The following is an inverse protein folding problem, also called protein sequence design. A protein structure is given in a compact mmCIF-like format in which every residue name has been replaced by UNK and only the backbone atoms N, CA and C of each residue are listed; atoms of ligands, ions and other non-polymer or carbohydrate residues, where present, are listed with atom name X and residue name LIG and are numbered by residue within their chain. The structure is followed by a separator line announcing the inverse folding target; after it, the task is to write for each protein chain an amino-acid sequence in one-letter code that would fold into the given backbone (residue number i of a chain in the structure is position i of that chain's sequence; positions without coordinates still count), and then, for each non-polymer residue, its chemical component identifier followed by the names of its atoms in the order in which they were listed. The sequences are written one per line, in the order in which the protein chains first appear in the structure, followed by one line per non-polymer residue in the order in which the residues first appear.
data_IF_164999200590
#
_entry.id   IF_164999200590
#
_cell.length_a   1.000
_cell.length_b   1.000
_cell.length_c   1.000
_cell.angle_alpha   90.00
_cell.angle_beta   90.00
_cell.angle_gamma   90.00
#
_symmetry.space_group_name_H-M   'P 1'
#
loop_
_entity.id
_entity.type
_entity.pdbx_description
1 polymer ?
#
# COMPACT_ATOMS: atom_id res chain seq x y z
N UNK A 1 21.19 -47.38 -63.90
CA UNK A 1 20.23 -46.69 -63.61
C UNK A 1 19.59 -47.34 -62.93
N UNK A 2 19.10 -47.37 -61.70
CA UNK A 2 18.22 -46.35 -60.72
C UNK A 2 16.79 -46.87 -61.24
N UNK A 3 16.31 -48.25 -60.21
CA UNK A 3 14.94 -48.21 -59.56
C UNK A 3 14.76 -47.47 -58.69
N UNK A 4 13.06 -46.52 -58.94
CA UNK A 4 13.02 -45.79 -57.78
C UNK A 4 11.58 -46.81 -57.23
N UNK A 5 12.03 -46.91 -55.79
CA UNK A 5 10.70 -47.43 -55.40
C UNK A 5 9.93 -46.58 -54.41
N UNK A 6 8.89 -47.14 -54.72
CA UNK A 6 7.83 -46.07 -53.63
C UNK A 6 7.56 -46.43 -51.91
N UNK A 7 8.03 -45.59 -50.77
CA UNK A 7 7.94 -45.94 -49.65
C UNK A 7 7.12 -44.90 -49.42
N UNK A 8 5.74 -45.22 -48.96
CA UNK A 8 4.83 -44.05 -48.10
C UNK A 8 5.15 -44.62 -46.43
N UNK A 9 5.82 -43.82 -46.14
CA UNK A 9 6.04 -43.65 -44.16
C UNK A 9 5.45 -43.11 -43.63
N UNK A 10 4.73 -44.00 -42.67
CA UNK A 10 2.91 -43.67 -41.77
C UNK A 10 3.98 -42.99 -40.87
N UNK A 11 3.63 -41.81 -40.55
CA UNK A 11 4.60 -41.65 -39.25
C UNK A 11 3.53 -41.87 -38.21
N UNK A 12 3.76 -42.54 -37.10
CA UNK A 12 2.85 -42.73 -36.07
C UNK A 12 3.39 -41.75 -34.61
N UNK A 13 2.45 -40.69 -34.68
CA UNK A 13 2.69 -39.42 -33.50
C UNK A 13 1.72 -40.35 -32.31
N UNK A 14 2.75 -41.14 -31.52
CA UNK A 14 1.56 -41.11 -29.88
C UNK A 14 2.59 -39.95 -29.22
N UNK A 15 0.84 -39.45 -28.99
CA UNK A 15 0.90 -37.97 -28.11
C UNK A 15 0.74 -38.73 -26.33
N UNK A 16 1.67 -38.70 -25.88
CA UNK A 16 1.70 -38.62 -24.27
C UNK A 16 0.80 -37.57 -23.96
N UNK A 17 -0.89 -37.37 -24.00
CA UNK A 17 -1.55 -36.75 -23.54
C UNK A 17 -1.93 -37.16 -22.30
N UNK A 18 -1.03 -36.88 -20.91
CA UNK A 18 -1.38 -36.75 -19.39
C UNK A 18 -1.70 -35.69 -19.35
N UNK A 19 -3.54 -35.57 -19.39
CA UNK A 19 -4.12 -34.06 -18.62
C UNK A 19 -4.36 -34.46 -17.44
N UNK A 20 -3.79 -33.34 -16.55
CA UNK A 20 -4.11 -33.54 -14.98
C UNK A 20 -5.69 -33.56 -14.55
N UNK A 21 -5.95 -34.66 -14.53
CA UNK A 21 -7.37 -34.95 -13.55
C UNK A 21 -7.09 -33.88 -12.56
N UNK A 22 -7.34 -32.59 -12.18
CA UNK A 22 -7.38 -31.80 -11.38
C UNK A 22 -8.65 -32.65 -10.19
N UNK A 23 -8.72 -33.52 -9.47
CA UNK A 23 -9.78 -34.06 -8.40
C UNK A 23 -9.43 -33.17 -7.85
N UNK A 24 -11.56 -32.89 -8.42
CA UNK A 24 -12.15 -31.80 -7.65
C UNK A 24 -12.08 -32.20 -5.91
N UNK A 25 -11.28 -32.37 -5.29
CA UNK A 25 -11.53 -32.56 -3.12
C UNK A 25 -12.15 -31.97 -2.76
N UNK A 26 -13.62 -32.21 -2.28
CA UNK A 26 -14.39 -31.60 -1.86
C UNK A 26 -13.64 -30.61 -0.42
N UNK A 27 -13.82 -29.36 -0.20
CA UNK A 27 -13.22 -28.78 0.74
C UNK A 27 -13.27 -29.22 1.55
N UNK A 28 -12.35 -29.44 2.97
CA UNK A 28 -12.50 -30.42 4.30
C UNK A 28 -13.63 -29.66 4.82
N UNK A 29 -14.31 -30.94 5.35
CA UNK A 29 -15.72 -30.44 6.13
C UNK A 29 -14.98 -29.06 7.72
N UNK A 30 -16.15 -28.61 8.54
CA UNK A 30 -15.71 -27.70 9.71
C UNK A 30 -15.42 -28.35 10.40
N UNK A 31 -14.31 -28.08 11.10
CA UNK A 31 -14.11 -28.41 12.52
C UNK A 31 -14.50 -28.71 13.87
N UNK A 32 -14.85 -29.38 14.41
CA UNK A 32 -16.00 -29.48 15.61
C UNK A 32 -15.63 -27.93 16.36
N UNK A 33 -14.80 -27.69 16.11
CA UNK A 33 -14.14 -26.58 16.78
C UNK A 33 -14.74 -25.27 15.70
N UNK A 34 -14.31 -25.27 14.75
CA UNK A 34 -15.19 -23.97 13.93
C UNK A 34 -16.49 -24.50 14.48
N UNK A 35 -17.17 -24.85 14.43
CA UNK A 35 -18.69 -25.11 14.67
C UNK A 35 -19.10 -24.31 15.18
N UNK A 36 -18.53 -24.68 17.03
CA UNK A 36 -18.39 -24.04 18.51
C UNK A 36 -18.53 -22.85 17.92
N UNK A 37 -17.21 -22.55 17.66
CA UNK A 37 -16.90 -20.72 17.49
C UNK A 37 -17.95 -20.12 16.63
N UNK A 38 -18.63 -20.67 15.61
CA UNK A 38 -19.26 -20.27 14.48
C UNK A 38 -20.46 -19.91 15.20
N UNK A 39 -21.19 -21.02 16.17
CA UNK A 39 -22.24 -20.82 17.04
C UNK A 39 -22.19 -19.32 18.33
N UNK A 40 -21.59 -19.03 18.89
CA UNK A 40 -20.96 -18.16 19.72
C UNK A 40 -20.75 -16.88 18.96
N UNK A 41 -21.12 -16.72 17.71
CA UNK A 41 -20.95 -15.75 16.94
C UNK A 41 -22.32 -15.50 15.77
N UNK A 42 -23.43 -16.31 16.50
CA UNK A 42 -24.32 -16.49 15.57
C UNK A 42 -24.52 -16.66 13.93
N UNK A 43 -23.24 -17.43 14.04
CA UNK A 43 -22.86 -18.23 12.19
C UNK A 43 -23.57 -19.41 12.28
N UNK A 44 -24.33 -19.90 11.21
CA UNK A 44 -24.59 -21.63 10.67
C UNK A 44 -23.35 -21.76 10.35
N UNK A 45 -23.40 -23.06 10.35
CA UNK A 45 -22.24 -23.94 9.60
C UNK A 45 -21.98 -23.69 8.16
N UNK A 46 -23.40 -23.50 7.51
CA UNK A 46 -23.50 -23.34 6.31
C UNK A 46 -23.27 -21.87 6.01
N UNK A 47 -23.40 -20.33 6.66
CA UNK A 47 -22.77 -19.65 6.70
C UNK A 47 -21.14 -19.21 6.60
N UNK A 48 -20.70 -19.87 7.69
CA UNK A 48 -19.30 -20.22 7.80
C UNK A 48 -18.61 -20.79 6.72
N UNK A 49 -19.10 -21.53 5.95
CA UNK A 49 -18.61 -22.34 4.70
C UNK A 49 -18.41 -21.52 3.59
N UNK A 50 -19.78 -20.53 3.38
CA UNK A 50 -20.16 -19.96 2.54
C UNK A 50 -19.12 -18.58 2.76
N UNK A 51 -18.88 -18.12 3.58
CA UNK A 51 -17.68 -16.78 4.40
C UNK A 51 -16.11 -17.60 4.20
N UNK A 52 -15.87 -18.30 4.48
CA UNK A 52 -14.54 -19.09 4.41
C UNK A 52 -14.26 -19.25 2.61
N UNK A 53 -15.01 -19.67 2.17
CA UNK A 53 -14.95 -19.85 0.59
C UNK A 53 -14.74 -18.48 -0.36
N UNK A 54 -15.87 -17.58 0.06
CA UNK A 54 -15.65 -16.65 -0.70
C UNK A 54 -14.73 -15.29 -0.55
N UNK A 55 -14.34 -14.83 -1.47
CA UNK A 55 -12.99 -14.26 -1.58
C UNK A 55 -13.81 -12.67 -0.52
N UNK A 56 -12.45 -11.99 0.32
CA UNK A 56 -13.30 -11.16 0.98
C UNK A 56 -13.52 -9.44 0.26
N UNK A 57 -12.75 -9.45 -1.08
CA UNK A 57 -13.38 -8.59 -1.62
C UNK A 57 -14.96 -8.24 -2.53
N UNK A 58 -15.51 -9.73 -2.16
CA UNK A 58 -16.72 -10.12 -2.87
C UNK A 58 -17.82 -10.06 -1.79
N UNK A 59 -17.52 -9.62 -0.21
CA UNK A 59 -18.27 -9.41 0.81
C UNK A 59 -18.74 -8.07 0.43
N UNK A 60 -19.99 -8.40 1.09
CA UNK A 60 -21.07 -7.05 1.63
C UNK A 60 -20.99 -6.89 2.96
N UNK A 61 -21.23 -5.46 3.57
CA UNK A 61 -20.87 -5.30 4.86
C UNK A 61 -21.37 -5.88 5.97
N UNK A 62 -22.46 -6.73 5.66
CA UNK A 62 -23.12 -7.81 7.09
C UNK A 62 -22.34 -8.91 6.81
N UNK A 63 -21.68 -9.01 5.69
CA UNK A 63 -20.68 -10.67 5.59
C UNK A 63 -19.12 -10.03 6.29
N UNK A 64 -18.89 -8.63 5.93
CA UNK A 64 -17.43 -8.55 6.83
C UNK A 64 -17.78 -8.51 8.67
N UNK A 65 -19.04 -8.24 8.79
CA UNK A 65 -19.57 -8.00 10.30
C UNK A 65 -19.25 -9.70 11.09
N UNK A 66 -19.73 -10.17 10.43
CA UNK A 66 -19.87 -11.70 10.59
C UNK A 66 -18.93 -12.39 10.56
N UNK A 67 -18.21 -12.24 9.11
CA UNK A 67 -16.74 -12.96 9.57
C UNK A 67 -15.51 -12.27 10.55
N UNK A 68 -15.62 -11.01 10.67
CA UNK A 68 -14.70 -10.31 11.55
C UNK A 68 -14.72 -10.77 13.12
N UNK A 69 -16.31 -10.94 13.51
CA UNK A 69 -16.39 -11.33 14.96
C UNK A 69 -15.95 -12.59 14.87
N UNK A 70 -16.33 -13.51 14.07
CA UNK A 70 -15.82 -15.46 14.31
C UNK A 70 -14.33 -15.65 13.77
N UNK A 71 -13.61 -14.22 13.03
CA UNK A 71 -12.41 -14.15 12.80
C UNK A 71 -11.63 -13.83 14.56
N UNK A 72 -11.97 -12.87 15.02
CA UNK A 72 -11.50 -12.27 16.29
C UNK A 72 -11.54 -13.66 17.46
N UNK A 73 -11.87 -14.57 17.56
CA UNK A 73 -12.46 -15.94 18.28
C UNK A 73 -11.21 -16.61 17.66
N UNK A 74 -11.53 -17.21 16.70
CA UNK A 74 -10.20 -17.85 15.97
C UNK A 74 -9.03 -17.90 15.75
N UNK A 75 -8.22 -16.48 15.39
CA UNK A 75 -7.25 -16.18 15.08
C UNK A 75 -6.65 -14.91 16.38
N UNK A 76 -6.34 -15.09 17.08
CA UNK A 76 -6.28 -13.95 18.27
C UNK A 76 -4.61 -13.56 17.82
N UNK A 77 -4.16 -14.19 17.38
CA UNK A 77 -2.46 -13.20 16.84
C UNK A 77 -3.02 -12.66 16.02
N UNK A 78 -2.73 -10.98 15.90
CA UNK A 78 -2.91 -9.97 15.04
C UNK A 78 -1.81 -9.59 13.74
N UNK A 79 -0.83 -10.75 13.74
CA UNK A 79 -0.15 -10.66 12.55
C UNK A 79 -0.76 -11.40 11.68
N UNK A 80 -0.88 -12.83 12.31
CA UNK A 80 -1.33 -13.94 11.98
C UNK A 80 -3.09 -13.90 10.98
N UNK A 81 -3.97 -13.31 11.42
CA UNK A 81 -4.85 -12.49 11.28
C UNK A 81 -5.14 -11.19 10.17
N UNK A 82 -4.17 -10.84 10.22
CA UNK A 82 -3.93 -9.85 8.86
C UNK A 82 -3.22 -10.73 7.87
N UNK A 83 -2.53 -11.37 7.96
CA UNK A 83 -1.86 -12.29 7.01
C UNK A 83 -3.20 -13.05 5.64
N UNK A 84 -4.03 -13.55 6.87
CA UNK A 84 -4.94 -14.78 6.74
C UNK A 84 -5.74 -13.69 5.53
N UNK A 85 -6.34 -12.58 6.25
CA UNK A 85 -7.06 -11.23 5.53
C UNK A 85 -6.35 -10.63 4.01
N UNK A 86 -5.14 -10.38 4.33
CA UNK A 86 -4.63 -10.62 3.14
C UNK A 86 -4.44 -11.27 2.02
N UNK A 87 -4.52 -12.47 2.05
CA UNK A 87 -4.30 -14.00 1.31
C UNK A 87 -5.81 -13.73 0.57
N UNK A 88 -7.11 -13.37 1.75
CA UNK A 88 -8.21 -13.79 1.29
C UNK A 88 -8.35 -12.35 0.11
N UNK A 89 -8.07 -11.22 0.32
CA UNK A 89 -7.98 -10.36 -1.15
C UNK A 89 -7.01 -10.52 -2.44
N UNK A 90 -6.29 -11.70 -1.96
CA UNK A 90 -5.67 -12.23 -3.79
C UNK A 90 -6.45 -11.99 -4.83
N UNK A 91 -6.29 -11.83 -5.84
CA UNK A 91 -7.31 -11.35 -6.90
C UNK A 91 -8.44 -10.60 -6.97
N UNK A 92 -8.57 -9.15 -5.74
CA UNK A 92 -8.99 -8.01 -6.00
C UNK A 92 -8.44 -7.14 -7.11
N UNK A 93 -9.10 -6.65 -7.62
CA UNK A 93 -9.20 -5.24 -9.18
C UNK A 93 -7.97 -4.38 -8.16
N UNK A 94 -7.62 -3.74 -9.04
CA UNK A 94 -6.71 -2.45 -9.03
C UNK A 94 -7.23 -1.54 -9.27
N UNK A 95 -7.59 -0.26 -8.55
CA UNK A 95 -8.05 0.94 -8.78
C UNK A 95 -7.21 1.91 -7.93
N UNK A 96 -6.69 2.74 -8.79
CA UNK A 96 -6.00 4.06 -8.26
C UNK A 96 -6.76 5.21 -8.08
N UNK A 97 -7.07 5.70 -6.86
CA UNK A 97 -7.62 7.02 -6.64
C UNK A 97 -8.98 6.80 -6.44
N UNK A 98 -9.45 5.63 -5.42
CA UNK A 98 -10.87 5.12 -5.05
C UNK A 98 -11.37 5.33 -4.15
N UNK A 99 -10.87 6.60 -3.39
CA UNK A 99 -10.88 6.92 -2.00
C UNK A 99 -10.90 8.22 -1.59
N UNK A 100 -12.24 9.16 -1.42
CA UNK A 100 -12.11 10.58 -1.35
C UNK A 100 -12.67 10.53 0.13
N UNK A 101 -13.50 11.77 0.42
CA UNK A 101 -13.98 12.50 1.40
C UNK A 101 -15.59 12.58 1.71
N UNK A 102 -15.63 12.07 0.70
CA UNK A 102 -17.69 12.30 0.58
C UNK A 102 -18.07 11.06 1.23
N UNK A 103 -19.61 11.59 2.12
CA UNK A 103 -19.74 12.83 2.30
C UNK A 103 -19.03 14.09 3.01
N UNK A 104 -18.07 13.84 3.41
CA UNK A 104 -17.76 14.96 4.98
C UNK A 104 -17.11 16.02 3.83
N UNK A 105 -16.64 15.78 2.91
CA UNK A 105 -15.70 16.87 2.14
C UNK A 105 -15.67 16.42 0.60
N UNK A 106 -16.27 17.67 -0.04
CA UNK A 106 -16.37 17.46 -1.65
C UNK A 106 -14.98 17.70 -2.92
N UNK A 107 -13.66 17.95 -2.04
CA UNK A 107 -12.91 18.14 -2.47
C UNK A 107 -12.47 16.78 -3.55
N UNK A 108 -12.64 15.59 -2.65
CA UNK A 108 -12.78 14.77 -3.70
C UNK A 108 -14.10 13.32 -2.98
N UNK A 109 -14.75 13.78 -4.69
CA UNK A 109 -16.01 13.02 -4.18
C UNK A 109 -15.90 11.51 -4.17
N UNK A 110 -14.72 10.67 -3.91
CA UNK A 110 -14.87 9.21 -3.82
C UNK A 110 -15.27 8.78 -2.56
N UNK A 111 -15.58 7.51 -2.23
CA UNK A 111 -16.14 7.52 -1.05
C UNK A 111 -15.11 7.05 0.41
N UNK A 112 -15.69 6.80 0.96
CA UNK A 112 -14.20 6.60 2.33
C UNK A 112 -14.06 5.26 2.43
N UNK A 113 -14.55 3.72 2.01
CA UNK A 113 -14.11 2.84 1.76
C UNK A 113 -14.35 2.48 0.44
N UNK A 114 -13.33 0.86 0.11
CA UNK A 114 -13.81 0.38 -0.93
C UNK A 114 -13.86 -1.36 -0.62
N UNK A 115 -14.86 -2.27 -0.65
CA UNK A 115 -14.31 -3.74 -0.58
C UNK A 115 -13.89 -4.15 -1.83
N UNK A 116 -14.50 -4.06 -2.89
CA UNK A 116 -14.49 -4.63 -4.15
C UNK A 116 -13.29 -4.03 -4.71
N UNK A 117 -12.40 -3.02 -4.62
CA UNK A 117 -11.06 -1.98 -5.36
C UNK A 117 -10.19 -2.06 -4.46
N UNK A 118 -8.68 -1.76 -4.30
CA UNK A 118 -7.76 -1.10 -4.09
C UNK A 118 -6.72 -0.62 -4.74
N UNK A 119 -5.88 0.39 -4.46
CA UNK A 119 -4.78 0.81 -4.26
C UNK A 119 -3.77 0.17 -3.43
N UNK A 120 -2.41 0.42 -3.56
CA UNK A 120 -1.69 -0.27 -2.48
C UNK A 120 -1.44 0.37 -0.84
N UNK A 121 -1.95 1.38 -0.40
CA UNK A 121 -2.54 2.14 0.40
C UNK A 121 -3.75 1.43 0.94
N UNK A 122 -4.49 1.86 0.34
CA UNK A 122 -6.06 1.24 0.49
C UNK A 122 -6.10 -0.23 0.99
N UNK A 123 -5.20 -1.15 0.20
CA UNK A 123 -5.12 -2.33 0.66
C UNK A 123 -4.62 -2.79 1.44
N UNK A 124 -3.98 -1.67 2.20
CA UNK A 124 -2.81 -2.23 3.37
C UNK A 124 -3.60 -1.61 4.75
N UNK A 125 -4.31 -0.20 4.40
CA UNK A 125 -5.14 0.27 5.82
C UNK A 125 -6.32 -0.80 6.02
N UNK A 126 -7.14 -1.72 5.24
CA UNK A 126 -7.91 -1.83 5.45
C UNK A 126 -7.82 -3.35 5.61
N UNK A 127 -6.52 -4.16 5.38
CA UNK A 127 -6.12 -5.01 6.46
C UNK A 127 -5.85 -5.06 7.69
N UNK A 128 -5.05 -3.81 8.09
CA UNK A 128 -5.02 -3.22 9.66
C UNK A 128 -6.52 -3.27 10.09
N UNK A 129 -7.28 -2.04 9.09
CA UNK A 129 -8.42 -1.78 9.99
C UNK A 129 -9.17 -3.54 10.44
N UNK A 130 -9.58 -4.13 9.24
CA UNK A 130 -10.28 -5.20 9.03
C UNK A 130 -9.47 -6.15 10.45
N UNK A 131 -8.38 -6.01 10.56
CA UNK A 131 -7.57 -7.32 12.00
C UNK A 131 -7.82 -6.80 13.56
N UNK A 132 -7.82 -5.53 13.55
CA UNK A 132 -7.99 -5.00 14.50
C UNK A 132 -9.62 -4.95 14.81
N UNK A 133 -10.56 -4.84 13.87
CA UNK A 133 -11.63 -4.45 14.06
C UNK A 133 -12.83 -5.96 14.43
N UNK A 134 -13.82 -5.94 15.27
CA UNK A 134 -14.78 -7.29 15.54
C UNK A 134 -15.78 -6.84 14.76
N UNK A 135 -16.37 -5.69 13.88
CA UNK A 135 -17.65 -5.78 13.05
C UNK A 135 -17.14 -4.75 12.44
N UNK A 136 -18.29 -4.69 11.76
CA UNK A 136 -18.41 -3.57 10.29
C UNK A 136 -18.08 -1.96 10.87
N UNK A 137 -18.48 -1.84 12.25
CA UNK A 137 -18.63 -0.53 12.63
C UNK A 137 -17.28 -0.32 13.28
N UNK A 138 -16.82 -1.14 13.80
CA UNK A 138 -15.32 -0.95 14.52
C UNK A 138 -14.55 -1.07 13.44
N UNK A 139 -15.07 -1.80 12.55
CA UNK A 139 -14.17 -1.69 10.69
C UNK A 139 -13.69 -0.60 9.94
N UNK A 140 -15.03 0.07 9.85
CA UNK A 140 -14.65 1.55 9.31
C UNK A 140 -14.39 2.59 10.28
N UNK A 141 -14.53 2.78 11.26
CA UNK A 141 -14.04 3.66 12.60
C UNK A 141 -12.43 3.57 12.30
N UNK A 142 -11.90 2.07 12.43
CA UNK A 142 -10.49 2.37 12.57
C UNK A 142 -9.71 2.81 11.01
N UNK A 143 -10.66 2.06 10.20
CA UNK A 143 -10.15 2.52 8.58
C UNK A 143 -9.78 4.18 8.92
N UNK A 144 -10.96 4.80 9.32
CA UNK A 144 -10.52 6.08 9.12
C UNK A 144 -9.82 7.06 10.17
N UNK A 145 -9.69 5.72 11.10
CA UNK A 145 -8.30 6.82 12.37
C UNK A 145 -7.31 6.33 11.60
N UNK A 146 -7.10 5.53 11.03
CA UNK A 146 -5.52 4.75 10.35
C UNK A 146 -5.37 5.98 9.05
N UNK A 147 -6.35 6.05 8.38
CA UNK A 147 -6.50 7.04 7.05
C UNK A 147 -6.13 8.38 7.15
N UNK A 148 -6.46 9.20 8.48
CA UNK A 148 -6.66 10.43 8.71
C UNK A 148 -5.83 10.72 10.19
N UNK A 149 -5.08 11.66 9.75
CA UNK A 149 -4.64 12.38 11.12
C UNK A 149 -5.38 12.64 12.62
N UNK A 150 -5.36 11.95 12.96
CA UNK A 150 -6.29 11.90 14.60
C UNK A 150 -7.25 11.69 14.17
N UNK A 151 -7.51 11.15 13.52
CA UNK A 151 -9.18 10.43 12.84
C UNK A 151 -10.42 11.60 12.53
N UNK A 152 -9.70 13.06 12.10
CA UNK A 152 -10.50 13.71 11.34
C UNK A 152 -10.48 13.72 9.64
N UNK A 153 -11.60 13.31 9.02
CA UNK A 153 -11.81 13.16 8.14
C UNK A 153 -11.64 14.43 7.08
N UNK A 154 -10.92 14.77 6.23
CA UNK A 154 -10.40 15.88 6.03
C UNK A 154 -9.55 15.61 4.62
N UNK A 155 -9.44 16.54 3.69
CA UNK A 155 -8.14 16.43 2.75
C UNK A 155 -7.36 16.92 3.37
N UNK A 156 -6.97 17.85 4.31
CA UNK A 156 -5.91 18.13 4.75
C UNK A 156 -5.06 17.30 6.09
N UNK A 157 -6.07 16.41 6.49
CA UNK A 157 -5.64 15.57 7.65
C UNK A 157 -5.63 14.23 6.91
N UNK A 158 -6.18 13.75 5.54
CA UNK A 158 -5.64 12.58 4.60
C UNK A 158 -4.25 12.14 4.71
N UNK A 159 -3.63 10.95 5.00
CA UNK A 159 -2.64 10.23 5.12
C UNK A 159 -1.79 10.42 3.81
N UNK A 160 -1.34 11.70 3.15
CA UNK A 160 -1.17 11.57 1.87
C UNK A 160 0.46 11.45 1.20
N UNK A 161 1.09 11.82 2.18
CA UNK A 161 3.13 11.47 2.25
C UNK A 161 3.25 10.29 3.15
N UNK A 162 3.29 8.88 2.39
CA UNK A 162 3.55 7.31 2.96
C UNK A 162 4.28 8.10 4.52
N UNK A 163 5.69 8.62 4.10
CA UNK A 163 6.93 8.73 4.79
C UNK A 163 6.51 9.53 6.24
N UNK A 164 5.70 11.06 5.70
CA UNK A 164 5.66 12.04 6.57
C UNK A 164 4.34 12.18 7.77
N UNK A 165 3.52 11.29 6.66
CA UNK A 165 2.19 11.22 7.41
C UNK A 165 1.85 10.00 7.97
N UNK A 166 1.43 9.12 7.10
CA UNK A 166 1.09 7.60 7.16
C UNK A 166 2.01 6.90 8.32
N UNK A 167 3.13 7.14 8.28
CA UNK A 167 4.07 6.34 8.92
C UNK A 167 3.97 6.92 10.58
N UNK A 168 4.06 8.33 9.83
CA UNK A 168 4.39 9.38 11.85
C UNK A 168 2.43 9.25 12.08
N UNK A 169 1.54 9.07 11.73
CA UNK A 169 0.35 9.32 12.34
C UNK A 169 0.24 8.02 12.66
N UNK A 170 0.36 6.97 12.23
CA UNK A 170 0.29 5.07 12.33
C UNK A 170 1.29 4.68 13.20
N UNK A 171 1.85 5.86 14.34
CA UNK A 171 3.17 5.01 15.39
C UNK A 171 2.62 4.40 16.63
N UNK A 172 1.18 5.03 16.90
CA UNK A 172 0.58 3.75 17.80
C UNK A 172 -0.14 2.36 17.34
N UNK A 173 0.26 2.20 15.72
CA UNK A 173 0.14 1.15 15.27
C UNK A 173 1.28 -0.16 14.83
N UNK A 174 2.06 0.90 14.27
CA UNK A 174 3.41 0.33 13.80
C UNK A 174 4.55 0.70 14.16
N UNK A 175 5.11 0.46 14.14
CA UNK A 175 6.78 0.97 14.76
C UNK A 175 7.85 0.77 13.41
N UNK A 176 8.76 2.09 13.31
CA UNK A 176 10.02 1.85 12.24
C UNK A 176 10.97 0.81 12.88
N UNK A 177 11.48 -0.15 11.98
CA UNK A 177 12.15 -0.85 12.20
C UNK A 177 13.57 -1.12 11.66
N UNK A 178 13.22 0.02 10.32
CA UNK A 178 14.12 -0.31 9.38
C UNK A 178 15.63 -0.54 9.44
N UNK A 179 16.17 0.38 10.86
CA UNK A 179 17.25 1.19 11.24
C UNK A 179 17.80 -0.09 12.04
N UNK A 180 17.43 -0.90 12.90
CA UNK A 180 17.51 -2.31 13.59
C UNK A 180 17.58 -3.09 12.88
N UNK A 181 16.80 -3.26 11.66
CA UNK A 181 17.18 -4.68 10.56
C UNK A 181 18.17 -4.00 9.93
N UNK A 182 18.42 -2.72 8.93
CA UNK A 182 19.41 -2.85 8.09
C UNK A 182 20.82 -2.39 8.78
N UNK A 183 21.23 -2.26 10.36
CA UNK A 183 21.99 -1.92 10.69
C UNK A 183 23.19 -0.88 9.91
N UNK A 184 24.71 -1.09 9.44
CA UNK A 184 25.56 -0.62 8.59
C UNK A 184 25.18 0.03 7.55
N UNK A 185 24.40 -0.86 6.81
CA UNK A 185 23.57 -1.23 5.12
C UNK A 185 21.91 0.00 5.33
N UNK A 186 21.78 0.89 6.78
CA UNK A 186 20.93 1.39 6.30
C UNK A 186 21.09 3.29 5.69
N UNK A 187 20.54 3.78 5.22
CA UNK A 187 20.63 4.78 3.95
C UNK A 187 19.95 6.19 4.53
N UNK A 188 19.95 7.43 4.53
CA UNK A 188 19.17 8.27 4.62
C UNK A 188 19.55 9.02 4.14
N UNK A 189 18.09 9.98 3.75
CA UNK A 189 17.95 10.92 3.23
C UNK A 189 17.12 11.88 3.40
N UNK A 190 17.26 13.16 3.22
CA UNK A 190 16.24 14.28 3.93
C UNK A 190 15.56 14.70 2.62
N UNK A 191 14.44 14.87 3.31
CA UNK A 191 13.32 14.81 2.11
C UNK A 191 12.53 16.34 2.54
N UNK A 192 12.38 17.65 1.60
CA UNK A 192 11.18 18.48 1.74
C UNK A 192 10.12 18.15 1.69
N UNK A 193 8.76 18.28 2.08
CA UNK A 193 7.37 18.00 1.96
C UNK A 193 7.16 18.98 2.27
N UNK A 194 6.56 19.90 0.73
CA UNK A 194 5.65 21.06 0.55
C UNK A 194 3.67 20.63 0.36
N UNK A 195 3.47 20.69 1.32
CA UNK A 195 1.72 20.30 1.78
C UNK A 195 1.05 21.52 0.74
N UNK A 196 1.61 22.67 1.07
CA UNK A 196 1.20 24.07 0.67
C UNK A 196 0.49 23.37 -1.01
N UNK A 197 2.00 23.40 -1.94
CA UNK A 197 1.91 23.08 -3.43
C UNK A 197 1.22 22.00 -3.83
N UNK A 198 1.12 21.10 -2.85
CA UNK A 198 0.26 19.79 -3.35
C UNK A 198 -1.48 19.92 -2.89
N UNK A 199 -1.63 20.87 -2.18
CA UNK A 199 -3.03 21.25 -1.49
C UNK A 199 -3.51 22.66 -2.49
N UNK A 200 -2.39 23.55 -3.44
CA UNK A 200 -2.69 24.29 -3.93
C UNK A 200 -3.82 24.11 -5.41
N UNK A 201 -4.33 22.71 -5.71
CA UNK A 201 -5.05 22.74 -6.73
C UNK A 201 -6.62 22.58 -6.19
N UNK A 202 -6.98 22.26 -4.57
CA UNK A 202 -8.29 22.77 -4.23
C UNK A 202 -8.11 23.74 -3.48
N UNK A 203 -7.44 24.87 -3.54
CA UNK A 203 -7.15 26.06 -2.71
C UNK A 203 -6.91 26.03 -1.23
N UNK A 204 -7.04 24.99 -0.36
CA UNK A 204 -6.61 24.66 0.73
C UNK A 204 -5.10 24.86 1.23
N UNK A 205 -5.12 24.92 2.37
CA UNK A 205 -3.93 24.36 2.96
C UNK A 205 -2.31 25.54 3.09
N UNK A 206 -2.60 26.53 1.80
CA UNK A 206 -1.52 27.34 2.07
C UNK A 206 -0.72 27.90 3.18
N UNK A 207 -1.58 27.81 4.23
CA UNK A 207 -0.47 28.51 5.14
C UNK A 207 0.50 27.80 6.24
N UNK A 208 0.15 26.27 5.36
CA UNK A 208 1.38 24.73 5.85
C UNK A 208 2.96 25.27 5.24
N UNK A 209 3.60 25.26 6.32
CA UNK A 209 5.28 25.41 5.79
C UNK A 209 6.01 24.38 6.02
N UNK A 210 6.64 24.37 4.50
CA UNK A 210 7.21 23.13 4.36
C UNK A 210 8.03 22.10 5.47
N UNK A 211 8.29 21.34 5.25
CA UNK A 211 8.48 20.07 6.80
C UNK A 211 9.94 19.48 6.12
N UNK A 212 10.13 18.99 6.72
CA UNK A 212 11.45 18.14 6.40
C UNK A 212 11.92 17.36 7.42
N UNK A 213 11.58 15.85 6.48
CA UNK A 213 11.75 14.62 7.09
C UNK A 213 13.21 13.83 6.84
N UNK A 214 13.60 12.68 7.78
CA UNK A 214 14.66 11.98 7.63
C UNK A 214 13.92 10.38 7.40
N UNK A 215 13.92 10.15 5.47
CA UNK A 215 13.78 8.85 5.00
C UNK A 215 15.04 7.94 5.00
N UNK A 216 14.50 6.97 6.26
CA UNK A 216 15.31 5.97 5.91
C UNK A 216 14.95 4.64 5.21
N UNK A 217 16.21 3.95 4.82
CA UNK A 217 16.16 2.74 4.08
C UNK A 217 16.76 1.75 3.97
N UNK A 218 16.48 0.53 3.48
CA UNK A 218 17.75 -0.35 2.88
C UNK A 218 17.87 -0.66 2.14
N UNK A 219 18.91 -0.54 1.52
CA UNK A 219 19.12 -0.67 -0.05
C UNK A 219 18.24 -1.78 -0.48
N UNK A 220 17.80 -2.44 -1.61
CA UNK A 220 17.51 -3.27 -1.94
C UNK A 220 18.06 -4.53 -2.29
N UNK A 221 19.63 -4.41 -2.14
CA UNK A 221 20.75 -5.63 -2.33
C UNK A 221 21.05 -6.18 -0.38
N UNK A 222 20.72 -5.21 -0.02
CA UNK A 222 20.76 -5.81 1.29
C UNK A 222 19.81 -6.62 2.03
N UNK A 223 18.38 -6.18 1.41
CA UNK A 223 17.32 -7.24 1.89
C UNK A 223 17.31 -8.49 1.57
N UNK A 224 18.30 -9.01 1.21
CA UNK A 224 18.33 -10.75 1.24
C UNK A 224 18.67 -11.18 3.10
N UNK A 225 19.88 -10.20 3.58
CA UNK A 225 20.49 -10.44 5.17
C UNK A 225 19.35 -10.25 6.22
N UNK A 226 18.33 -9.39 5.82
CA UNK A 226 17.16 -9.16 6.55
C UNK A 226 15.77 -9.96 6.62
N UNK A 227 15.46 -10.63 5.68
CA UNK A 227 14.33 -11.06 5.65
C UNK A 227 14.05 -12.33 6.82
N UNK A 228 14.78 -13.45 7.29
CA UNK A 228 14.59 -13.98 8.23
C UNK A 228 13.91 -13.11 9.17
N UNK A 229 14.34 -11.65 9.52
CA UNK A 229 13.88 -11.20 10.56
C UNK A 229 12.52 -10.49 10.39
N UNK A 230 12.04 -10.59 9.15
CA UNK A 230 10.63 -10.24 8.74
C UNK A 230 9.49 -11.00 8.91
N UNK A 231 8.38 -10.23 9.70
CA UNK A 231 6.86 -11.01 10.24
C UNK A 231 6.22 -11.03 9.44
N UNK A 232 4.97 -11.65 9.71
CA UNK A 232 4.16 -11.67 8.95
C UNK A 232 3.61 -10.01 9.30
N UNK A 233 2.50 -9.62 8.38
CA UNK A 233 1.96 -7.96 8.88
C UNK A 233 3.04 -7.18 8.57
N UNK A 234 3.89 -7.20 8.61
CA UNK A 234 5.00 -6.01 8.44
C UNK A 234 4.83 -5.42 7.25
N UNK A 235 4.44 -3.67 7.67
CA UNK A 235 4.25 -2.98 6.75
C UNK A 235 5.44 -2.80 5.61
N UNK A 236 5.37 -2.26 4.24
CA UNK A 236 6.56 -2.37 3.52
C UNK A 236 6.19 -1.09 2.73
N UNK A 237 6.95 0.08 3.09
CA UNK A 237 7.82 0.78 2.10
C UNK A 237 8.62 0.65 1.08
N UNK A 238 8.19 0.91 0.26
CA UNK A 238 9.00 0.73 -1.42
C UNK A 238 9.50 2.20 -1.84
N UNK A 239 10.91 2.54 -1.21
CA UNK A 239 11.33 3.62 -1.73
C UNK A 239 11.79 3.38 -3.48
N UNK A 240 11.46 4.78 -3.75
CA UNK A 240 11.80 5.26 -5.01
C UNK A 240 12.10 6.41 -5.17
N UNK A 241 13.02 6.87 -6.32
CA UNK A 241 13.57 8.03 -6.31
C UNK A 241 14.49 8.31 -7.93
N UNK A 242 14.84 9.57 -8.01
CA UNK A 242 15.44 10.21 -8.73
C UNK A 242 17.22 9.68 -8.25
N UNK A 243 18.08 10.19 -8.69
CA UNK A 243 19.43 10.89 -7.72
C UNK A 243 19.79 11.55 -6.58
N UNK A 244 18.48 12.45 -7.08
CA UNK A 244 18.29 13.55 -6.38
C UNK A 244 16.82 13.85 -5.91
N UNK A 245 16.59 13.24 -4.85
CA UNK A 245 15.14 13.23 -3.96
C UNK A 245 14.34 11.44 -4.23
N UNK A 246 14.23 11.18 -2.92
CA UNK A 246 13.72 10.24 -2.86
C UNK A 246 12.33 10.03 -2.07
N UNK A 247 11.38 9.42 -2.33
CA UNK A 247 9.49 8.93 -1.85
C UNK A 247 9.38 7.47 -1.22
N UNK A 248 8.31 7.24 -0.50
CA UNK A 248 7.99 6.11 -0.61
C UNK A 248 7.17 5.76 -2.00
N UNK A 249 6.95 4.96 -2.75
CA UNK A 249 6.40 5.01 -4.36
C UNK A 249 5.41 4.09 -4.36
N UNK A 250 5.46 2.75 -3.41
CA UNK A 250 4.44 1.84 -3.43
C UNK A 250 4.40 1.11 -1.83
N UNK A 251 3.61 0.51 -1.62
CA UNK A 251 3.30 -0.11 -0.33
C UNK A 251 2.95 -1.51 -0.06
N UNK A 252 3.01 -2.26 0.66
CA UNK A 252 2.22 -3.47 0.98
C UNK A 252 3.07 -4.35 2.30
N UNK A 253 2.39 -5.50 2.30
CA UNK A 253 2.64 -6.20 3.40
C UNK A 253 3.18 -7.88 3.19
N UNK A 254 4.56 -7.90 4.66
CA UNK A 254 5.17 -8.57 4.16
C UNK A 254 3.82 -10.22 4.93
N UNK A 255 4.20 -11.36 4.13
CA UNK A 255 3.69 -12.57 4.79
C UNK A 255 4.45 -13.60 4.49
N UNK A 256 4.42 -14.66 5.36
CA UNK A 256 5.45 -15.83 5.35
C UNK A 256 4.63 -16.91 5.30
N UNK A 257 5.15 -18.22 3.79
CA UNK A 257 4.60 -19.46 3.86
C UNK A 257 4.93 -20.19 4.96
N UNK A 258 4.39 -21.26 4.60
CA UNK A 258 4.33 -22.48 5.50
C UNK A 258 6.23 -23.23 5.12
N UNK A 259 6.26 -22.70 4.36
CA UNK A 259 8.21 -23.36 4.39
C UNK A 259 9.03 -21.53 4.61
N UNK A 260 8.09 -20.71 5.30
CA UNK A 260 9.22 -20.00 5.64
C UNK A 260 9.64 -18.89 4.67
N UNK A 261 9.13 -18.96 3.12
CA UNK A 261 9.30 -18.09 2.34
C UNK A 261 8.84 -16.70 2.88
N UNK A 262 9.57 -15.76 2.70
CA UNK A 262 9.09 -14.01 3.26
C UNK A 262 8.59 -13.14 1.28
N UNK A 263 7.09 -13.23 1.62
CA UNK A 263 5.95 -12.49 0.46
C UNK A 263 6.25 -11.04 0.29
N UNK A 264 5.72 -11.26 -0.66
CA UNK A 264 5.68 -9.32 -0.74
C UNK A 264 4.02 -9.43 -0.86
N UNK A 265 3.18 -8.64 -0.96
CA UNK A 265 1.90 -9.59 -0.87
C UNK A 265 1.47 -7.57 -1.42
N UNK A 266 0.81 -7.22 -2.54
CA UNK A 266 0.32 -5.97 -2.65
C UNK A 266 -0.69 -5.75 -3.50
N UNK A 267 -1.52 -4.80 -3.72
CA UNK A 267 -2.11 -4.40 -4.69
C UNK A 267 -1.27 -3.20 -5.94
N UNK A 268 -1.39 -4.26 -6.64
CA UNK A 268 -0.21 -3.53 -8.28
C UNK A 268 -1.54 -3.42 -9.06
N UNK A 269 -1.45 -2.94 -10.33
CA UNK A 269 -1.95 -3.27 -11.82
C UNK A 269 -1.97 -4.65 -11.99
N UNK A 270 -2.43 -5.55 -12.49
CA UNK A 270 -4.21 -5.55 -12.63
C UNK A 270 -4.90 -5.38 -11.64
N UNK A 271 -4.42 -6.72 -10.16
CA UNK A 271 -5.21 -6.93 -9.25
C UNK A 271 -3.79 -7.30 -8.11
N UNK A 272 -4.54 -7.77 -6.51
CA UNK A 272 -3.78 -7.74 -5.46
C UNK A 272 -2.96 -8.99 -5.61
N UNK A 273 -1.25 -9.35 -5.35
CA UNK A 273 -0.68 -10.39 -5.95
C UNK A 273 -0.09 -10.51 -4.54
N UNK A 274 0.33 -11.82 -4.39
CA UNK A 274 1.36 -12.40 -3.44
C UNK A 274 2.81 -13.05 -4.46
N UNK A 275 3.83 -12.70 -3.88
CA UNK A 275 5.06 -13.21 -4.55
C UNK A 275 6.41 -13.17 -3.90
N UNK A 276 7.33 -13.63 -3.97
CA UNK A 276 8.45 -13.75 -3.02
C UNK A 276 8.78 -12.65 -3.34
N UNK A 277 9.26 -11.99 -2.23
CA UNK A 277 10.11 -10.39 -1.81
C UNK A 277 11.35 -10.42 -2.99
N UNK A 278 12.39 -11.32 -3.17
CA UNK A 278 13.61 -11.67 -3.72
C UNK A 278 12.86 -11.45 -5.60
N UNK A 279 11.92 -12.12 -5.88
CA UNK A 279 11.68 -11.96 -7.45
C UNK A 279 11.43 -10.60 -7.38
N UNK A 280 10.47 -9.91 -6.90
CA UNK A 280 9.98 -8.60 -6.62
C UNK A 280 11.42 -7.60 -6.80
N UNK A 281 12.28 -8.30 -6.31
CA UNK A 281 13.98 -7.26 -6.14
C UNK A 281 14.37 -7.66 -7.49
N UNK A 282 14.80 -8.60 -7.87
CA UNK A 282 15.55 -9.11 -9.01
C UNK A 282 14.50 -8.45 -10.08
N UNK A 283 13.29 -8.47 -10.55
CA UNK A 283 13.01 -8.03 -11.48
C UNK A 283 12.82 -6.11 -11.62
N UNK A 284 12.92 -5.41 -10.23
CA UNK A 284 13.11 -4.05 -10.00
C UNK A 284 15.03 -4.33 -10.47
N UNK A 285 16.24 -4.63 -9.91
CA UNK A 285 17.44 -4.40 -10.37
C UNK A 285 17.44 -4.64 -11.49
N UNK A 286 17.25 -5.62 -12.72
CA UNK A 286 16.72 -4.89 -14.55
C UNK A 286 15.89 -3.92 -14.35
N UNK A 287 15.26 -3.97 -14.16
CA UNK A 287 14.18 -2.26 -14.42
C UNK A 287 15.31 -1.19 -13.96
N UNK A 288 15.82 -1.40 -12.78
CA UNK A 288 16.74 -0.08 -12.44
C UNK A 288 17.91 0.01 -13.69
N UNK A 289 18.40 -0.95 -14.24
CA UNK A 289 19.60 -0.81 -15.56
C UNK A 289 18.67 -0.24 -16.47
N UNK A 290 17.76 -0.73 -17.21
CA UNK A 290 16.76 -0.60 -18.34
C UNK A 290 16.34 1.03 -17.79
N UNK A 291 16.09 1.62 -16.62
CA UNK A 291 15.92 2.94 -16.44
C UNK A 291 16.72 3.90 -16.39
N UNK A 292 18.21 3.60 -16.02
CA UNK A 292 19.39 4.20 -15.96
C UNK A 292 19.74 4.53 -17.65
N UNK A 293 19.67 3.39 -18.01
CA UNK A 293 20.17 3.46 -19.44
C UNK A 293 19.12 4.47 -20.47
N UNK A 294 17.87 4.61 -20.16
CA UNK A 294 16.53 5.39 -20.54
C UNK A 294 16.88 7.08 -19.89
N UNK A 295 17.06 6.97 -19.07
CA UNK A 295 17.62 8.23 -18.35
C UNK A 295 18.83 9.06 -18.39
N UNK A 296 19.53 8.45 -18.61
CA UNK A 296 20.58 9.01 -19.44
C UNK A 296 20.75 9.63 -20.68
N UNK A 297 19.90 8.70 -21.64
CA UNK A 297 19.32 9.29 -23.21
C UNK A 297 18.72 10.30 -22.47
N UNK A 298 17.89 10.77 -21.42
CA UNK A 298 17.04 11.81 -21.51
C UNK A 298 17.94 13.33 -20.85
N UNK A 299 18.82 12.79 -19.95
CA UNK A 299 19.38 13.96 -19.84
C UNK A 299 20.03 14.03 -20.95
N UNK A 300 20.75 13.50 -21.86
CA UNK A 300 21.29 14.01 -22.84
C UNK A 300 20.57 15.22 -23.87
N UNK A 301 19.50 14.76 -23.89
CA UNK A 301 18.58 14.92 -25.03
C UNK A 301 17.83 15.90 -24.52
N UNK A 302 17.52 16.62 -22.82
CA UNK A 302 16.89 17.40 -22.22
C UNK A 302 18.23 18.72 -22.54
N UNK A 303 19.29 18.22 -21.59
CA UNK A 303 20.39 18.93 -22.03
C UNK A 303 19.91 20.20 -23.43
N UNK A 304 20.15 19.25 -24.54
CA UNK A 304 19.79 19.46 -25.64
C UNK A 304 18.66 20.65 -25.69
N UNK A 305 17.54 20.58 -25.79
CA UNK A 305 16.19 21.25 -25.71
C UNK A 305 16.44 22.10 -24.49
N UNK A 306 16.86 22.05 -23.33
CA UNK A 306 17.20 23.66 -22.42
C UNK A 306 18.07 24.84 -22.91
N UNK A 307 19.27 24.01 -24.02
CA UNK A 307 20.05 25.42 -24.64
C UNK A 307 19.02 25.86 -25.92
N UNK A 308 18.43 24.68 -26.90
CA UNK A 308 17.72 25.49 -27.72
C UNK A 308 16.40 26.70 -27.01
N UNK A 309 16.10 25.89 -26.25
CA UNK A 309 15.08 26.72 -25.70
C UNK A 309 15.53 27.99 -25.11
N UNK A 310 16.71 27.97 -24.55
CA UNK A 310 17.82 29.35 -23.95
C UNK A 310 17.61 30.40 -25.40
N UNK A 311 18.12 29.81 -26.10
CA UNK A 311 18.03 30.99 -27.50
C UNK A 311 16.90 30.66 -28.15
N UNK A 312 15.60 30.34 -27.98
CA UNK A 312 14.35 30.92 -28.28
C UNK A 312 14.34 31.84 -27.30
N UNK A 313 14.39 31.95 -26.34
CA UNK A 313 13.66 33.24 -25.67
C UNK A 313 15.10 33.73 -25.64
N UNK A 314 16.51 34.06 -25.86
CA UNK A 314 17.12 35.28 -26.26
C UNK A 314 16.13 35.75 -27.24
N UNK A 315 16.00 34.80 -28.39
CA UNK A 315 15.41 35.89 -30.09
C UNK A 315 14.31 36.28 -29.46
N UNK A 316 12.87 35.58 -28.41
CA UNK A 316 12.03 36.18 -28.03
C UNK A 316 11.90 37.38 -27.50
N UNK A 317 12.78 37.35 -27.09
CA UNK A 317 13.19 39.10 -25.95
C UNK A 317 13.30 40.24 -26.85
N UNK A 318 14.43 40.07 -27.72
CA UNK A 318 14.80 40.92 -29.04
C UNK A 318 13.58 41.02 -29.78
N UNK A 319 12.28 40.66 -30.26
CA UNK A 319 10.98 40.29 -30.99
C UNK A 319 10.25 40.93 -30.45
N UNK A 320 9.89 40.53 -28.92
CA UNK A 320 8.71 40.91 -28.12
C UNK A 320 7.82 39.92 -27.99
N UNK A 321 8.26 38.90 -28.91
CA UNK A 321 6.98 37.91 -28.89
C UNK A 321 7.44 36.43 -27.64
N UNK A 322 6.30 36.00 -27.48
CA UNK A 322 6.46 34.70 -26.67
C UNK A 322 7.16 33.82 -27.07
N UNK A 323 7.83 33.09 -26.29
CA UNK A 323 8.43 31.78 -26.77
C UNK A 323 8.04 30.39 -27.14
N UNK A 324 8.08 29.96 -27.93
CA UNK A 324 7.55 28.64 -28.34
C UNK A 324 8.34 27.83 -27.79
N UNK A 325 8.40 27.12 -26.05
CA UNK A 325 9.37 26.09 -25.82
C UNK A 325 9.28 24.61 -26.33
N UNK A 326 10.25 23.96 -26.68
CA UNK A 326 10.03 22.44 -25.90
C UNK A 326 10.37 22.00 -24.80
N UNK A 327 9.15 20.97 -24.64
CA UNK A 327 8.72 20.43 -23.13
C UNK A 327 10.05 20.25 -22.92
N UNK A 328 10.88 19.67 -21.78
CA UNK A 328 11.76 18.43 -21.57
C UNK A 328 10.93 17.33 -21.41
N UNK A 329 11.34 16.15 -21.45
CA UNK A 329 11.37 14.62 -20.88
C UNK A 329 11.24 14.33 -19.95
N UNK A 330 10.50 13.26 -19.46
CA UNK A 330 10.50 12.56 -17.93
C UNK A 330 11.23 11.79 -18.10
N UNK A 331 12.47 11.91 -16.93
CA UNK A 331 13.16 10.63 -15.94
C UNK A 331 12.57 9.81 -15.32
N UNK A 332 12.29 8.17 -15.62
CA UNK A 332 11.88 7.31 -15.00
C UNK A 332 12.46 6.77 -13.25
N UNK A 333 11.75 7.13 -12.36
CA UNK A 333 12.12 6.43 -11.27
C UNK A 333 13.01 5.45 -10.64
N UNK A 334 13.78 5.21 -10.28
CA UNK A 334 14.50 3.80 -9.82
C UNK A 334 14.18 3.24 -8.38
N UNK A 335 14.25 1.96 -8.12
CA UNK A 335 13.84 1.66 -7.16
C UNK A 335 15.45 1.52 -5.90
N UNK A 336 15.30 2.41 -5.03
CA UNK A 336 16.68 2.49 -3.74
C UNK A 336 16.59 1.33 -2.60
N UNK A 337 15.46 1.04 -2.04
CA UNK A 337 15.33 0.20 -1.28
C UNK A 337 13.75 -0.07 -0.58
N UNK A 338 13.45 -0.52 0.80
CA UNK A 338 12.69 -0.83 1.51
C UNK A 338 12.69 -0.05 3.09
N UNK A 339 11.99 0.68 3.85
CA UNK A 339 11.51 0.65 4.68
C UNK A 339 10.34 -0.22 5.34
N UNK A 340 10.87 -1.03 6.28
CA UNK A 340 9.85 -1.81 7.42
C UNK A 340 9.72 -1.16 8.75
N UNK A 341 8.22 -1.56 8.77
CA UNK A 341 7.23 -1.26 9.54
C UNK A 341 6.53 -2.28 10.66
N UNK A 342 6.73 -2.48 11.72
CA UNK A 342 6.48 -3.47 12.36
C UNK A 342 5.03 -3.21 13.21
N UNK A 343 4.00 -4.25 13.33
CA UNK A 343 2.95 -3.73 14.38
C UNK A 343 3.92 -3.69 15.35
N UNK A 344 2.83 -2.87 16.46
CA UNK A 344 3.29 -2.41 18.21
C UNK A 344 2.34 -3.71 18.43
N UNK A 345 3.59 -4.23 19.96
CA UNK A 345 2.73 -5.30 20.33
C UNK A 345 0.76 -5.52 21.37
N UNK A 346 0.47 -3.99 21.31
CA UNK A 346 -1.05 -3.95 21.64
C UNK A 346 -1.47 -2.58 20.62
N UNK A 347 -1.44 -2.29 19.82
CA UNK A 347 -1.88 -1.46 19.23
C UNK A 347 -3.05 -0.43 19.55
N UNK A 348 -4.15 -1.21 20.21
CA UNK A 348 -5.38 -1.03 20.58
C UNK A 348 -5.25 -0.35 21.81
N UNK A 349 -4.43 -1.11 23.04
CA UNK A 349 -3.94 -0.22 23.94
C UNK A 349 -3.23 1.31 23.84
N UNK A 350 -2.51 1.20 22.83
CA UNK A 350 -1.47 2.76 22.53
C UNK A 350 -2.64 3.74 21.73
N UNK A 351 -3.57 3.15 21.04
CA UNK A 351 -4.32 4.31 20.31
C UNK A 351 -5.78 4.22 21.94
N UNK A 352 -6.13 3.38 22.64
CA UNK A 352 -6.67 4.14 23.85
C UNK A 352 -6.26 5.34 24.67
N UNK A 353 -5.06 5.17 24.99
CA UNK A 353 -4.07 5.62 25.71
C UNK A 353 -3.76 6.96 24.89
N UNK A 354 -4.00 6.89 23.92
CA UNK A 354 -4.02 8.62 22.67
C UNK A 354 -5.37 8.90 22.61
N UNK A 355 -6.01 8.57 22.36
CA UNK A 355 -7.24 8.97 21.68
C UNK A 355 -8.20 9.41 23.40
N UNK A 356 -8.09 8.61 24.73
CA UNK A 356 -8.60 8.69 25.95
C UNK A 356 -9.97 7.93 25.53
N UNK A 357 -10.89 9.07 26.37
CA UNK A 357 -12.26 8.71 26.02
C UNK A 357 -13.13 8.67 25.12
N UNK A 358 -12.30 9.20 23.96
CA UNK A 358 -12.66 9.21 22.78
C UNK A 358 -12.40 7.79 21.89
N UNK A 359 -11.91 7.52 22.18
CA UNK A 359 -11.27 5.92 21.72
C UNK A 359 -12.73 5.24 21.00
N UNK A 360 -12.17 4.79 19.76
CA UNK A 360 -11.33 5.08 18.86
C UNK A 360 -11.58 6.41 18.00
N UNK A 361 -11.03 7.99 18.27
CA UNK A 361 -11.46 8.95 17.92
C UNK A 361 -11.85 8.90 16.63
N UNK A 362 -12.99 9.65 16.02
CA UNK A 362 -13.31 9.54 14.53
C UNK A 362 -14.49 11.05 14.29
N UNK A 363 -13.89 12.02 14.12
CA UNK A 363 -14.03 12.94 13.97
C UNK A 363 -15.08 14.21 12.92
N UNK A 364 -15.77 14.02 12.35
CA UNK A 364 -16.08 14.98 10.91
C UNK A 364 -16.04 16.19 11.00
N UNK A 365 -15.76 16.77 10.13
CA UNK A 365 -14.86 18.06 9.57
C UNK A 365 -16.03 19.13 9.88
N UNK A 366 -15.99 20.13 10.16
CA UNK A 366 -16.69 21.47 10.62
C UNK A 366 -17.28 22.12 9.72
N UNK A 367 -18.34 22.01 9.33
CA UNK A 367 -19.45 22.94 8.09
C UNK A 367 -19.58 24.25 9.05
N UNK A 368 -19.05 25.49 7.88
CA UNK A 368 -18.26 25.26 6.25
C UNK A 368 -17.06 24.98 6.39
N UNK A 369 -16.57 23.94 5.69
CA UNK A 369 -14.82 23.28 5.75
C UNK A 369 -13.69 24.93 5.76
N UNK A 370 -13.74 25.74 6.67
CA UNK A 370 -12.90 26.52 6.89
C UNK A 370 -11.61 26.05 7.39
N UNK A 371 -10.94 25.58 6.25
CA UNK A 371 -9.39 25.24 6.80
C UNK A 371 -9.23 26.77 6.80
N UNK A 372 -8.71 27.19 8.31
CA UNK A 372 -7.64 28.27 8.53
C UNK A 372 -6.64 28.16 9.25
N UNK A 373 -5.78 28.88 9.95
CA UNK A 373 -4.16 28.33 10.75
C UNK A 373 -4.60 28.00 11.94
N UNK A 374 -5.95 28.48 12.14
CA UNK A 374 -6.60 28.91 13.83
C UNK A 374 -6.86 27.67 14.06
N UNK A 375 -7.22 26.77 12.82
CA UNK A 375 -8.24 25.60 13.29
C UNK A 375 -7.21 24.31 13.46
N UNK A 376 -5.93 24.62 12.66
CA UNK A 376 -4.85 23.53 12.59
C UNK A 376 -3.86 23.72 14.23
N UNK A 377 -4.05 24.39 15.01
CA UNK A 377 -3.20 25.08 16.47
C UNK A 377 -4.41 24.16 16.97
N UNK A 378 -5.46 23.86 17.17
CA UNK A 378 -5.91 23.34 18.10
C UNK A 378 -5.79 21.57 18.35
N UNK A 379 -4.79 21.53 18.93
CA UNK A 379 -4.21 20.34 19.39
C UNK A 379 -4.39 20.24 21.36
N UNK A 380 -4.87 19.25 21.62
CA UNK A 380 -4.97 19.44 23.41
C UNK A 380 -3.05 19.03 23.85
N UNK A 381 -2.63 19.98 24.23
CA UNK A 381 -1.83 20.77 24.93
C UNK A 381 -1.96 18.90 26.00
N UNK A 382 -1.47 17.91 25.76
CA UNK A 382 -1.22 16.85 27.10
C UNK A 382 0.63 16.62 26.90
N UNK A 383 1.29 17.32 27.72
CA UNK A 383 2.80 16.87 27.34
C UNK A 383 2.99 15.30 28.25
N UNK A 384 2.88 14.64 27.87
CA UNK A 384 3.42 13.33 28.45
C UNK A 384 4.95 13.42 28.73
N UNK A 385 5.09 13.81 29.73
CA UNK A 385 6.58 14.19 30.33
C UNK A 385 7.23 12.85 30.74
N UNK A 386 8.51 12.57 30.58
CA UNK A 386 9.19 11.46 30.26
C UNK A 386 9.11 10.03 31.59
#
# INVERSE_FOLDING_TARGET
MSRRLVFASILSLTLFALQGCAIFRPPPPLTPAQIENAKKVGLTPKQLRKLIKKRLYKFNPEEVDRYLAYLQLTEPDLRLRIQHLARKMVGQPYRIFLLGEFPFEIYDPDPLFSLDHSDCVVFSEHMYAMALAHDWSSFFTLLQRIRYKDGEISMLTRNHYTEADWDVNNNWLVEDVTERLGGVHTRRDTVVIDRARFFKRWDIGQWIKPDTIVLTWIPYQYVPQVLDSLQPGDFVNVVRGYEDGRWVGHVGLITVSDRGVRNFLHSTPPKVREQPILEYITHWARLNEERKAYNAKVERENARRRAENERRRAKAARSGKKPKLKPLLRKKPLLWGFKFLRLRQDPLANLRALDGEQFPRVVAPRWPWKHSQADSLATPTKEVKP
#
